data_IF_204024480472
#
_entry.id   IF_204024480472
#
_cell.length_a   1.000
_cell.length_b   1.000
_cell.length_c   1.000
_cell.angle_alpha   90.00
_cell.angle_beta   90.00
_cell.angle_gamma   90.00
#
_symmetry.space_group_name_H-M   'P 1'
#
loop_
_entity.id
_entity.type
_entity.pdbx_description
1 polymer ?
#
# COMPACT_ATOMS: atom_id res chain seq x y z
N UNK A 1 14.55 -26.82 7.31
CA UNK A 1 14.44 -25.75 8.03
C UNK A 1 13.63 -25.48 9.01
N UNK A 2 13.44 -25.82 10.27
CA UNK A 2 12.88 -26.04 11.31
C UNK A 2 12.57 -24.65 12.17
N UNK A 3 11.23 -24.54 11.70
CA UNK A 3 10.53 -23.40 12.45
C UNK A 3 10.65 -23.11 14.10
N UNK A 4 11.14 -22.33 14.61
CA UNK A 4 11.58 -22.23 16.00
C UNK A 4 10.40 -21.07 16.32
N UNK A 5 9.45 -21.70 16.73
CA UNK A 5 8.44 -21.16 17.60
C UNK A 5 8.78 -20.25 18.81
N UNK A 6 9.45 -19.51 18.38
CA UNK A 6 9.66 -18.65 19.97
C UNK A 6 8.23 -17.84 20.67
N UNK A 7 7.75 -18.56 21.78
CA UNK A 7 6.54 -18.22 22.49
C UNK A 7 7.07 -16.73 23.48
N UNK A 8 6.80 -15.69 23.35
CA UNK A 8 7.45 -15.02 24.54
C UNK A 8 5.89 -14.68 24.56
N UNK A 9 6.49 -15.25 26.09
CA UNK A 9 5.03 -15.01 27.08
C UNK A 9 5.49 -13.65 27.75
N UNK A 10 4.88 -12.68 27.30
CA UNK A 10 4.78 -11.61 27.90
C UNK A 10 4.25 -11.28 29.56
N UNK A 11 4.58 -11.63 30.40
CA UNK A 11 4.53 -11.86 32.07
C UNK A 11 4.33 -9.97 32.18
N UNK A 12 3.04 -9.55 31.94
CA UNK A 12 3.04 -8.02 32.39
C UNK A 12 1.95 -7.98 34.07
N UNK A 13 2.85 -8.61 34.87
CA UNK A 13 1.84 -8.53 36.44
C UNK A 13 2.11 -6.82 36.68
N UNK A 14 1.18 -6.68 37.09
CA UNK A 14 1.36 -5.15 38.16
C UNK A 14 0.19 -4.25 38.33
N UNK A 15 -0.65 -5.20 39.13
CA UNK A 15 -1.68 -4.56 40.05
C UNK A 15 -1.75 -3.69 40.57
N UNK A 16 -1.79 -2.05 40.39
CA UNK A 16 -1.28 -1.61 41.24
C UNK A 16 -2.86 -0.77 41.19
N UNK A 17 -3.68 -1.48 42.53
CA UNK A 17 -4.58 -1.35 42.94
C UNK A 17 -4.76 0.34 43.54
N UNK A 18 -4.53 1.38 42.53
CA UNK A 18 -4.85 2.65 42.98
C UNK A 18 -6.09 2.85 43.40
N UNK A 19 -6.60 2.81 44.88
CA UNK A 19 -7.81 3.16 45.29
C UNK A 19 -7.61 5.14 45.20
N UNK A 20 -8.54 4.89 44.11
CA UNK A 20 -9.10 6.11 43.33
C UNK A 20 -10.18 6.79 44.57
N UNK A 21 -10.02 7.41 45.91
CA UNK A 21 -11.21 7.68 46.78
C UNK A 21 -11.83 9.13 45.33
N UNK A 22 -12.97 8.41 45.19
CA UNK A 22 -14.09 8.96 44.48
C UNK A 22 -14.51 10.70 45.19
N UNK A 23 -14.21 11.43 45.54
CA UNK A 23 -14.59 12.38 45.38
C UNK A 23 -15.43 12.88 44.74
N UNK A 24 -16.72 12.02 44.58
CA UNK A 24 -18.01 12.20 43.86
C UNK A 24 -18.23 13.68 44.40
N UNK A 25 -17.52 14.83 44.01
CA UNK A 25 -18.54 16.08 43.45
C UNK A 25 -19.68 15.93 43.52
N UNK A 26 -20.98 15.95 43.88
CA UNK A 26 -22.33 16.08 43.94
C UNK A 26 -22.65 16.74 43.06
N UNK A 27 -22.34 16.83 41.53
CA UNK A 27 -23.36 16.69 40.29
C UNK A 27 -23.97 16.14 39.86
N UNK A 28 -24.84 15.71 40.12
CA UNK A 28 -25.78 14.44 39.71
C UNK A 28 -25.60 13.83 38.68
N UNK A 29 -26.00 12.70 38.25
CA UNK A 29 -25.81 12.05 36.63
C UNK A 29 -27.14 12.51 35.92
N UNK A 30 -27.56 13.66 36.22
CA UNK A 30 -28.36 14.49 35.63
C UNK A 30 -28.11 16.05 35.12
N UNK A 31 -26.50 15.62 34.93
CA UNK A 31 -25.85 17.45 34.43
C UNK A 31 -26.80 17.68 33.24
N UNK A 32 -27.15 18.43 32.75
CA UNK A 32 -28.14 19.36 31.67
C UNK A 32 -26.96 18.96 30.82
N UNK A 33 -27.23 17.68 29.85
CA UNK A 33 -26.11 17.67 28.76
C UNK A 33 -25.94 19.05 27.56
N UNK A 34 -25.13 19.71 28.19
CA UNK A 34 -24.83 21.00 27.65
C UNK A 34 -24.85 20.99 25.74
N UNK A 35 -25.79 21.60 24.84
CA UNK A 35 -26.08 21.15 23.51
C UNK A 35 -24.64 20.89 22.98
N UNK A 36 -24.78 19.61 22.74
CA UNK A 36 -23.28 19.11 21.63
C UNK A 36 -23.20 20.14 20.84
N UNK A 37 -23.72 21.03 20.45
CA UNK A 37 -23.88 21.57 19.04
C UNK A 37 -23.88 22.84 19.50
N UNK A 38 -23.32 23.56 20.79
CA UNK A 38 -23.00 24.57 21.14
C UNK A 38 -21.97 25.47 20.19
N UNK A 39 -22.51 27.28 19.90
CA UNK A 39 -22.02 27.78 18.91
C UNK A 39 -20.64 28.29 19.93
N UNK A 40 -19.23 28.07 18.61
CA UNK A 40 -18.10 28.19 19.04
C UNK A 40 -18.00 29.61 19.81
N UNK A 41 -17.57 29.66 20.90
CA UNK A 41 -17.05 31.11 22.03
C UNK A 41 -15.55 32.29 21.57
N UNK A 42 -15.05 31.04 21.11
CA UNK A 42 -13.40 31.03 21.05
C UNK A 42 -12.81 31.20 19.14
N UNK A 43 -12.17 31.56 18.82
CA UNK A 43 -11.14 31.40 17.29
C UNK A 43 -10.81 29.84 17.65
N UNK A 44 -10.37 29.73 18.94
CA UNK A 44 -9.81 28.13 19.15
C UNK A 44 -11.45 27.01 18.53
N UNK A 45 -11.97 27.24 20.03
CA UNK A 45 -13.56 26.56 19.20
C UNK A 45 -14.38 26.68 18.01
N UNK A 46 -13.93 27.66 17.58
CA UNK A 46 -14.54 27.28 15.86
C UNK A 46 -13.25 26.61 14.80
N UNK A 47 -12.21 26.72 15.00
CA UNK A 47 -11.30 25.71 14.22
C UNK A 47 -11.86 24.50 14.89
N UNK A 48 -11.85 23.95 16.33
CA UNK A 48 -11.82 22.80 16.74
C UNK A 48 -13.40 22.35 16.16
N UNK A 49 -14.52 22.98 15.90
CA UNK A 49 -15.60 22.53 15.23
C UNK A 49 -15.13 22.38 13.74
N UNK A 50 -14.67 23.39 12.72
CA UNK A 50 -14.43 22.93 11.60
C UNK A 50 -13.48 21.47 11.52
N UNK A 51 -12.20 21.57 12.14
CA UNK A 51 -11.59 19.97 12.90
C UNK A 51 -12.64 18.93 12.64
N UNK A 52 -13.28 19.10 13.60
CA UNK A 52 -14.12 17.61 13.67
C UNK A 52 -15.58 17.33 12.69
N UNK A 53 -15.97 18.48 11.59
CA UNK A 53 -16.83 18.57 10.85
C UNK A 53 -15.80 17.85 9.33
N UNK A 54 -14.59 18.25 9.70
CA UNK A 54 -13.90 17.44 8.62
C UNK A 54 -13.31 15.84 8.33
N UNK A 55 -13.55 15.50 9.86
CA UNK A 55 -13.05 13.76 10.21
C UNK A 55 -14.34 13.51 9.23
N UNK A 56 -13.43 12.08 8.45
CA UNK A 56 -14.26 11.57 7.71
C UNK A 56 -15.32 10.70 8.07
N UNK A 57 -15.82 10.56 7.50
CA UNK A 57 -17.22 9.53 7.70
C UNK A 57 -17.70 8.54 7.60
N UNK A 58 -16.73 7.50 7.42
CA UNK A 58 -16.52 5.86 7.16
C UNK A 58 -16.57 5.54 9.01
N UNK A 59 -17.39 4.32 8.96
CA UNK A 59 -17.82 3.83 10.14
C UNK A 59 -16.75 3.55 11.42
N UNK A 60 -15.29 2.77 10.73
CA UNK A 60 -14.31 2.46 10.86
C UNK A 60 -13.90 3.47 11.36
N UNK A 61 -13.37 4.81 11.10
CA UNK A 61 -12.61 6.08 11.42
C UNK A 61 -13.72 6.42 12.55
N UNK A 62 -14.58 6.52 12.25
CA UNK A 62 -15.95 6.93 13.42
C UNK A 62 -15.40 6.35 15.04
N UNK A 63 -15.47 4.72 14.80
CA UNK A 63 -15.05 4.43 15.68
C UNK A 63 -14.67 4.32 16.88
N UNK A 64 -13.01 4.64 15.88
CA UNK A 64 -11.56 4.64 16.41
C UNK A 64 -11.44 6.06 17.11
N UNK A 65 -11.87 7.49 16.04
CA UNK A 65 -11.96 8.63 16.71
C UNK A 65 -13.29 8.69 18.14
N UNK A 66 -14.14 8.20 18.23
CA UNK A 66 -15.55 8.04 19.08
C UNK A 66 -15.11 8.95 20.38
N UNK A 67 -14.42 8.38 20.67
CA UNK A 67 -13.82 9.32 22.31
C UNK A 67 -12.79 10.34 22.11
N UNK A 68 -12.38 10.60 21.25
CA UNK A 68 -12.10 11.86 21.26
C UNK A 68 -12.53 13.13 20.32
N UNK A 69 -13.81 12.33 20.07
CA UNK A 69 -14.83 13.57 19.42
C UNK A 69 -15.79 13.62 20.39
N UNK A 70 -15.94 12.87 21.27
CA UNK A 70 -16.92 12.74 22.43
C UNK A 70 -16.11 14.23 23.61
N UNK A 71 -14.88 13.61 23.67
CA UNK A 71 -14.28 15.04 25.02
C UNK A 71 -14.22 16.14 24.14
N UNK A 72 -14.09 16.06 22.63
CA UNK A 72 -13.83 18.01 22.25
C UNK A 72 -15.11 18.37 22.03
N UNK A 73 -16.30 17.70 21.86
CA UNK A 73 -17.49 18.20 21.93
C UNK A 73 -17.93 18.57 23.42
N UNK A 74 -17.74 17.90 24.33
CA UNK A 74 -18.30 18.19 25.94
C UNK A 74 -17.29 19.51 26.25
N UNK A 75 -15.99 19.33 26.25
CA UNK A 75 -14.90 20.59 26.07
C UNK A 75 -15.41 21.76 25.58
N UNK A 76 -16.32 21.91 24.12
CA UNK A 76 -16.86 22.89 23.58
C UNK A 76 -18.33 23.23 23.87
N UNK A 77 -19.15 22.52 24.60
CA UNK A 77 -20.23 22.48 25.49
C UNK A 77 -20.02 23.59 26.72
N UNK A 78 -18.95 22.72 27.75
CA UNK A 78 -18.47 23.45 28.86
C UNK A 78 -17.51 24.38 28.22
N UNK A 79 -17.24 24.94 27.46
CA UNK A 79 -16.55 26.19 26.97
C UNK A 79 -17.63 27.03 26.67
N UNK A 80 -18.74 26.65 26.26
CA UNK A 80 -19.80 27.91 26.31
C UNK A 80 -20.29 27.99 27.38
N UNK A 81 -20.81 26.94 27.63
CA UNK A 81 -20.91 27.27 29.45
C UNK A 81 -20.26 28.41 30.43
N UNK A 82 -19.11 28.53 30.49
CA UNK A 82 -18.27 29.01 30.80
C UNK A 82 -18.65 30.66 30.12
N UNK A 83 -18.43 31.00 29.19
CA UNK A 83 -18.43 31.97 28.78
C UNK A 83 -20.01 32.95 28.82
N UNK A 84 -20.88 31.92 28.70
CA UNK A 84 -22.48 32.25 29.36
C UNK A 84 -22.07 32.90 30.91
N UNK A 85 -21.12 32.31 31.53
CA UNK A 85 -21.36 32.44 32.92
C UNK A 85 -20.12 33.91 33.13
N UNK A 86 -19.56 34.32 32.47
CA UNK A 86 -18.46 35.37 32.12
C UNK A 86 -17.34 35.16 32.38
N UNK A 87 -16.76 33.73 32.60
CA UNK A 87 -15.35 32.88 32.88
C UNK A 87 -14.56 33.48 31.16
N UNK A 88 -14.49 34.38 30.78
CA UNK A 88 -13.49 34.43 29.61
C UNK A 88 -12.35 33.48 29.19
N UNK A 89 -11.78 33.35 30.69
CA UNK A 89 -10.28 32.94 30.71
C UNK A 89 -10.97 31.20 30.84
N UNK A 90 -11.63 30.53 31.48
CA UNK A 90 -11.93 29.47 31.26
C UNK A 90 -12.73 29.07 30.15
N UNK A 91 -13.62 29.47 29.51
CA UNK A 91 -13.65 29.44 28.03
C UNK A 91 -12.71 29.54 26.99
N UNK A 92 -11.92 29.80 26.81
CA UNK A 92 -10.40 29.94 26.68
C UNK A 92 -9.50 28.55 26.82
N UNK A 93 -9.25 28.69 28.11
CA UNK A 93 -8.88 27.12 28.07
C UNK A 93 -9.44 25.82 27.62
N UNK A 94 -10.94 26.07 27.81
CA UNK A 94 -11.56 24.52 27.73
C UNK A 94 -11.78 24.56 25.68
N UNK A 95 -11.67 25.86 24.71
CA UNK A 95 -11.90 25.83 24.04
C UNK A 95 -10.25 25.12 23.06
N UNK A 96 -9.11 25.51 24.16
CA UNK A 96 -7.87 25.27 23.40
C UNK A 96 -7.80 23.33 23.74
N UNK A 97 -8.48 23.17 24.92
CA UNK A 97 -8.67 21.95 25.14
C UNK A 97 -9.44 20.75 24.06
N UNK A 98 -10.81 21.28 23.61
CA UNK A 98 -11.37 20.76 22.23
C UNK A 98 -10.46 20.48 21.29
N UNK A 99 -9.94 21.83 20.94
CA UNK A 99 -9.06 22.03 19.67
C UNK A 99 -7.79 20.62 19.83
N UNK A 100 -6.93 20.88 21.23
CA UNK A 100 -6.22 19.79 21.14
C UNK A 100 -6.76 18.11 21.13
N UNK A 101 -8.06 17.92 21.54
CA UNK A 101 -9.14 16.42 21.04
C UNK A 101 -9.01 16.61 19.67
N UNK A 102 -9.34 17.47 19.29
CA UNK A 102 -9.80 17.29 17.53
C UNK A 102 -8.83 17.22 16.61
N UNK A 103 -7.52 17.56 17.15
CA UNK A 103 -6.42 17.39 16.36
C UNK A 103 -5.90 16.20 17.11
N UNK A 104 -5.82 15.17 17.71
CA UNK A 104 -5.73 14.29 18.10
C UNK A 104 -6.57 12.99 16.97
N UNK A 105 -7.80 12.99 17.33
CA UNK A 105 -8.74 12.50 16.62
C UNK A 105 -8.25 12.60 15.20
N UNK A 106 -8.22 14.09 14.56
CA UNK A 106 -7.30 13.97 12.75
C UNK A 106 -6.22 13.19 12.72
N UNK A 107 -5.18 13.62 13.94
CA UNK A 107 -3.80 12.76 13.35
C UNK A 107 -3.94 10.76 13.73
N UNK A 108 -4.94 10.73 14.57
CA UNK A 108 -5.55 8.72 14.67
C UNK A 108 -5.88 8.57 13.22
N UNK A 109 -6.77 9.21 12.18
CA UNK A 109 -7.09 9.03 11.40
C UNK A 109 -5.91 9.33 10.15
N UNK A 110 -5.24 10.00 10.29
CA UNK A 110 -4.28 9.99 9.42
C UNK A 110 -3.19 9.27 9.82
N UNK A 111 -2.94 8.64 11.21
CA UNK A 111 -2.02 7.55 11.77
C UNK A 111 -2.42 6.03 10.55
N UNK A 112 -3.35 5.71 10.80
CA UNK A 112 -4.32 4.42 10.10
C UNK A 112 -4.24 4.43 8.75
N UNK A 113 -4.27 5.41 8.09
CA UNK A 113 -4.23 5.52 6.57
C UNK A 113 -2.59 5.52 6.12
N UNK A 114 -1.85 6.09 7.23
CA UNK A 114 -0.59 6.03 7.14
C UNK A 114 0.33 4.22 6.49
N UNK A 115 -0.58 3.81 7.67
CA UNK A 115 -0.16 2.51 8.54
C UNK A 115 -0.74 1.41 7.10
N UNK A 116 -2.13 1.81 6.87
CA UNK A 116 -2.95 0.55 5.80
C UNK A 116 -2.02 1.00 4.14
N UNK A 117 -1.26 2.23 3.91
CA UNK A 117 -0.30 3.03 2.72
C UNK A 117 0.87 1.98 3.16
N UNK A 118 1.35 1.60 4.23
CA UNK A 118 2.45 1.26 4.67
C UNK A 118 2.63 -0.18 4.50
N UNK A 119 1.23 -1.01 4.89
CA UNK A 119 0.77 -2.76 4.37
C UNK A 119 0.22 -2.78 3.10
N UNK A 120 -0.05 -2.09 2.46
CA UNK A 120 0.29 -2.03 0.51
C UNK A 120 1.21 -1.93 0.02
N UNK A 121 2.17 -0.96 0.69
CA UNK A 121 4.04 -0.81 -0.07
C UNK A 121 4.40 -2.38 0.18
N UNK A 122 4.40 -2.89 1.41
CA UNK A 122 4.90 -3.78 2.02
C UNK A 122 4.29 -5.58 1.30
N UNK A 123 3.15 -5.68 0.74
CA UNK A 123 2.55 -6.30 0.20
C UNK A 123 2.98 -6.42 -1.30
N UNK A 124 3.27 -4.81 -2.21
CA UNK A 124 3.40 -5.11 -3.09
C UNK A 124 5.24 -5.38 -3.03
N UNK A 125 5.81 -4.99 -2.22
CA UNK A 125 7.52 -5.28 -2.00
C UNK A 125 7.53 -7.01 -1.98
N UNK A 126 7.24 -7.80 -1.60
CA UNK A 126 6.66 -9.16 -1.19
C UNK A 126 6.43 -9.79 -2.31
N UNK A 127 5.54 -9.34 -3.59
CA UNK A 127 5.39 -9.94 -4.93
C UNK A 127 6.07 -9.45 -5.68
N UNK A 128 7.05 -8.26 -5.42
CA UNK A 128 8.00 -7.97 -6.25
C UNK A 128 9.21 -9.31 -6.39
N UNK A 129 9.58 -8.64 -4.65
CA UNK A 129 10.80 -9.69 -4.34
C UNK A 129 10.53 -11.62 -5.16
N UNK A 130 9.07 -11.74 -4.75
CA UNK A 130 8.72 -13.43 -5.30
C UNK A 130 9.18 -13.38 -6.90
N UNK A 131 8.78 -12.19 -8.07
CA UNK A 131 8.78 -12.43 -9.32
C UNK A 131 10.20 -12.17 -9.31
N UNK A 132 11.19 -11.52 -8.92
CA UNK A 132 12.71 -11.32 -9.34
C UNK A 132 12.98 -12.78 -8.71
N UNK A 133 12.60 -13.51 -7.71
CA UNK A 133 13.46 -14.67 -7.30
C UNK A 133 12.75 -15.88 -8.18
N UNK A 134 11.93 -15.92 -8.97
CA UNK A 134 11.39 -16.78 -10.34
C UNK A 134 12.41 -16.39 -11.12
N UNK A 135 12.44 -15.00 -11.78
CA UNK A 135 12.88 -14.46 -12.43
C UNK A 135 14.99 -15.32 -12.85
N UNK A 136 15.33 -15.15 -11.56
CA UNK A 136 16.67 -15.63 -11.24
C UNK A 136 16.58 -17.03 -11.09
N UNK A 137 15.39 -17.44 -11.17
CA UNK A 137 15.50 -19.32 -10.84
C UNK A 137 15.80 -19.90 -13.36
N UNK A 138 14.77 -18.98 -13.26
CA UNK A 138 14.57 -19.32 -14.87
C UNK A 138 15.81 -19.00 -15.76
N UNK A 139 16.66 -17.82 -15.20
CA UNK A 139 17.80 -17.16 -16.05
C UNK A 139 18.99 -18.47 -15.76
N UNK A 140 18.76 -19.17 -14.33
CA UNK A 140 19.89 -19.92 -13.85
C UNK A 140 19.83 -21.43 -14.50
N UNK A 141 18.47 -21.74 -14.95
CA UNK A 141 17.98 -22.78 -15.44
C UNK A 141 18.20 -22.82 -17.04
N UNK A 142 18.31 -21.29 -17.88
CA UNK A 142 18.63 -21.26 -19.09
C UNK A 142 20.31 -21.17 -19.30
N UNK A 143 20.74 -20.56 -18.52
CA UNK A 143 22.50 -20.66 -18.10
C UNK A 143 23.17 -22.48 -17.85
N UNK A 144 22.38 -23.43 -17.01
CA UNK A 144 22.54 -24.43 -16.64
C UNK A 144 21.84 -25.36 -18.26
N UNK A 145 21.19 -24.96 -19.40
CA UNK A 145 21.08 -25.64 -20.47
C UNK A 145 22.24 -25.03 -21.33
N UNK A 146 22.38 -23.96 -21.54
CA UNK A 146 23.22 -23.82 -22.53
C UNK A 146 24.30 -24.32 -22.22
N UNK A 147 25.19 -24.28 -20.87
CA UNK A 147 26.04 -24.84 -20.62
C UNK A 147 26.08 -26.65 -20.91
N UNK A 148 25.09 -27.12 -20.95
CA UNK A 148 24.94 -28.52 -21.46
C UNK A 148 24.85 -28.66 -22.93
N UNK A 149 24.32 -28.28 -23.75
CA UNK A 149 24.41 -27.75 -25.47
C UNK A 149 25.51 -27.80 -25.90
N UNK A 150 26.89 -26.54 -25.10
CA UNK A 150 27.84 -26.21 -25.34
C UNK A 150 28.85 -27.75 -25.24
N UNK A 151 28.39 -28.03 -24.13
CA UNK A 151 29.24 -29.76 -23.60
C UNK A 151 28.78 -30.61 -24.80
N UNK A 152 27.47 -30.47 -25.10
CA UNK A 152 26.88 -31.68 -26.47
C UNK A 152 27.71 -31.42 -27.66
N UNK A 153 27.99 -29.92 -28.47
CA UNK A 153 28.21 -29.89 -29.43
C UNK A 153 29.54 -30.13 -29.91
N UNK A 154 30.68 -29.62 -28.17
CA UNK A 154 31.87 -30.23 -28.50
C UNK A 154 32.25 -31.69 -28.47
N UNK A 155 31.56 -32.59 -27.65
CA UNK A 155 31.64 -34.13 -27.77
C UNK A 155 31.15 -34.39 -29.17
N UNK A 156 29.81 -33.38 -29.94
CA UNK A 156 29.85 -34.27 -31.81
C UNK A 156 30.77 -33.71 -32.29
N UNK A 157 31.48 -32.44 -31.87
CA UNK A 157 32.64 -32.02 -32.69
C UNK A 157 33.98 -33.69 -32.76
N UNK A 158 34.15 -33.32 -31.51
CA UNK A 158 35.10 -34.53 -31.29
C UNK A 158 34.51 -35.86 -31.72
N UNK A 159 33.66 -36.15 -31.77
CA UNK A 159 32.66 -37.40 -32.61
C UNK A 159 33.45 -37.46 -34.23
N UNK A 160 33.03 -36.09 -34.45
CA UNK A 160 32.63 -36.04 -35.61
C UNK A 160 34.53 -36.30 -36.48
N UNK A 161 35.98 -35.59 -36.01
CA UNK A 161 36.89 -35.40 -35.80
C UNK A 161 37.04 -37.15 -36.03
N UNK A 162 36.90 -38.00 -34.97
CA UNK A 162 37.71 -39.80 -34.97
C UNK A 162 36.54 -40.41 -35.60
N UNK A 163 35.43 -39.87 -36.51
CA UNK A 163 34.83 -40.93 -37.07
C UNK A 163 35.19 -41.15 -38.30
N UNK A 164 35.51 -42.15 -38.97
CA UNK A 164 35.28 -42.50 -40.43
C UNK A 164 34.74 -41.56 -41.64
N UNK A 165 35.85 -41.35 -42.47
CA UNK A 165 35.45 -40.78 -43.59
C UNK A 165 34.09 -40.90 -44.19
N UNK A 166 33.02 -40.22 -43.76
CA UNK A 166 31.96 -40.49 -44.79
C UNK A 166 31.86 -40.45 -46.12
N UNK A 167 32.20 -41.87 -46.49
CA UNK A 167 31.89 -42.32 -48.10
C UNK A 167 31.10 -41.43 -48.56
N UNK A 168 30.87 -40.67 -48.99
CA UNK A 168 29.82 -39.83 -49.89
C UNK A 168 29.54 -40.18 -51.05
N UNK A 169 28.45 -40.73 -51.37
CA UNK A 169 27.77 -41.21 -52.37
C UNK A 169 28.41 -40.76 -53.65
N UNK A 170 29.05 -41.05 -54.58
CA UNK A 170 29.50 -40.98 -55.95
C UNK A 170 28.16 -41.08 -57.01
N UNK A 171 26.53 -41.22 -56.78
CA UNK A 171 25.80 -41.16 -57.70
C UNK A 171 24.58 -40.59 -57.23
N UNK A 172 24.84 -39.09 -57.74
CA UNK A 172 24.12 -38.48 -58.51
C UNK A 172 23.75 -37.88 -59.86
N UNK A 173 22.94 -39.16 -60.54
CA UNK A 173 22.58 -38.93 -61.67
C UNK A 173 21.54 -37.47 -61.82
N UNK A 174 21.71 -36.68 -62.88
CA UNK A 174 20.36 -35.82 -63.21
C UNK A 174 19.16 -36.43 -63.68
N UNK A 175 18.08 -36.56 -63.40
CA UNK A 175 17.17 -36.68 -64.18
C UNK A 175 15.91 -35.87 -63.84
N UNK A 176 15.92 -35.08 -64.79
CA UNK A 176 14.37 -34.03 -64.93
C UNK A 176 13.04 -35.44 -64.44
N UNK A 177 11.91 -34.69 -63.73
CA UNK A 177 10.43 -35.02 -64.48
C UNK A 177 9.55 -33.91 -63.20
N UNK A 178 9.17 -33.01 -64.41
CA UNK A 178 7.78 -32.29 -64.83
C UNK A 178 6.41 -33.02 -64.30
N UNK A 179 5.17 -32.10 -63.67
CA UNK A 179 4.34 -32.54 -63.05
C UNK A 179 3.56 -32.64 -61.78
N UNK A 180 2.87 -31.95 -61.08
CA UNK A 180 1.79 -31.51 -61.63
C UNK A 180 0.74 -30.98 -60.53
N UNK A 181 0.34 -29.82 -60.82
CA UNK A 181 -0.86 -28.92 -59.90
C UNK A 181 -2.08 -29.89 -59.04
N UNK A 182 -1.95 -29.66 -58.06
CA UNK A 182 -3.45 -29.80 -57.16
C UNK A 182 -3.08 -29.08 -56.07
N UNK A 183 -4.37 -28.34 -56.40
CA UNK A 183 -5.06 -27.51 -55.00
C UNK A 183 -5.40 -28.50 -54.35
N UNK A 184 -5.29 -28.36 -52.93
CA UNK A 184 -6.49 -28.74 -52.14
C UNK A 184 -6.59 -27.81 -50.94
N UNK A 185 -7.58 -28.07 -50.33
CA UNK A 185 -8.44 -27.03 -49.77
C UNK A 185 -7.89 -26.72 -48.13
N UNK A 186 -8.34 -25.93 -47.49
CA UNK A 186 -8.65 -25.88 -46.43
C UNK A 186 -9.71 -26.14 -45.10
N UNK A 187 -8.78 -27.44 -44.72
CA UNK A 187 -10.57 -27.90 -44.10
C UNK A 187 -9.98 -28.12 -42.23
N UNK A 188 -10.73 -26.80 -41.40
CA UNK A 188 -10.69 -27.23 -40.50
C UNK A 188 -9.92 -28.06 -39.23
N UNK A 189 -9.89 -27.57 -38.12
CA UNK A 189 -10.31 -27.72 -36.51
C UNK A 189 -10.15 -29.53 -36.21
N UNK A 190 -8.57 -29.76 -35.96
CA UNK A 190 -8.05 -30.70 -34.83
C UNK A 190 -7.70 -30.00 -33.35
N UNK A 191 -8.46 -29.91 -32.77
CA UNK A 191 -8.19 -29.38 -31.60
C UNK A 191 -7.21 -30.12 -31.03
N UNK A 192 -5.71 -29.65 -30.50
CA UNK A 192 -4.93 -30.40 -29.43
C UNK A 192 -5.19 -30.74 -28.63
N UNK A 193 -4.82 -32.30 -27.90
CA UNK A 193 -5.53 -32.89 -26.79
C UNK A 193 -5.48 -32.42 -25.40
N UNK A 194 -6.67 -32.46 -24.55
CA UNK A 194 -6.36 -32.25 -23.20
C UNK A 194 -5.51 -32.63 -22.58
N UNK A 195 -4.12 -31.33 -22.52
CA UNK A 195 -3.64 -30.86 -21.14
C UNK A 195 -4.08 -30.86 -19.97
N UNK A 196 -4.27 -31.19 -19.04
CA UNK A 196 -5.18 -31.17 -17.85
C UNK A 196 -4.50 -29.79 -17.21
N UNK A 197 -4.93 -28.63 -17.50
CA UNK A 197 -4.43 -27.33 -17.20
C UNK A 197 -4.57 -27.58 -15.59
N UNK A 198 -3.69 -27.06 -15.16
CA UNK A 198 -3.56 -26.78 -13.48
C UNK A 198 -4.87 -25.79 -12.92
N UNK A 199 -5.75 -25.97 -11.93
CA UNK A 199 -6.84 -25.19 -12.22
C UNK A 199 -6.20 -24.16 -11.50
N UNK A 200 -6.64 -22.69 -12.50
CA UNK A 200 -6.14 -21.78 -11.67
C UNK A 200 -6.88 -20.95 -10.47
N UNK A 201 -6.96 -20.86 -9.36
CA UNK A 201 -7.63 -20.21 -8.56
C UNK A 201 -8.55 -18.99 -9.79
N UNK A 202 -9.34 -19.46 -9.00
CA UNK A 202 -10.50 -18.61 -9.94
C UNK A 202 -10.62 -17.27 -9.40
N UNK A 203 -9.42 -16.14 -9.95
CA UNK A 203 -9.21 -14.92 -9.38
C UNK A 203 -10.82 -14.06 -10.09
N UNK A 204 -12.14 -13.65 -8.90
CA UNK A 204 -12.42 -12.58 -9.30
C UNK A 204 -12.19 -11.69 -10.40
N UNK A 205 -12.94 -11.07 -11.36
CA UNK A 205 -12.69 -9.73 -12.00
C UNK A 205 -13.02 -8.68 -11.09
N UNK A 206 -12.08 -8.30 -10.17
CA UNK A 206 -11.88 -6.83 -9.93
C UNK A 206 -12.02 -5.76 -10.75
N UNK A 207 -12.97 -5.87 -11.35
CA UNK A 207 -13.09 -4.49 -12.10
C UNK A 207 -12.57 -3.08 -11.36
N UNK A 208 -11.06 -2.82 -11.50
CA UNK A 208 -10.60 -1.91 -10.87
C UNK A 208 -10.05 -1.02 -12.16
N UNK A 209 -10.86 -0.29 -13.25
CA UNK A 209 -10.20 0.39 -14.08
C UNK A 209 -8.75 1.18 -13.26
N UNK A 210 -7.99 0.84 -13.08
CA UNK A 210 -6.50 1.43 -12.69
C UNK A 210 -6.10 2.31 -14.15
N UNK A 211 -6.94 3.15 -14.72
CA UNK A 211 -6.05 4.37 -15.44
C UNK A 211 -5.28 4.83 -14.84
N UNK A 212 -4.20 4.81 -15.12
CA UNK A 212 -2.88 5.69 -14.52
C UNK A 212 -2.85 6.99 -14.53
N UNK A 213 -3.07 7.96 -13.60
CA UNK A 213 -3.47 8.97 -13.24
C UNK A 213 -1.97 9.72 -13.82
N UNK A 214 -1.87 10.37 -15.06
CA UNK A 214 -1.02 11.15 -15.60
C UNK A 214 0.07 11.84 -14.46
N UNK A 215 0.90 11.45 -14.03
CA UNK A 215 2.51 11.94 -13.77
C UNK A 215 2.42 13.03 -13.71
N UNK A 216 2.18 14.06 -13.08
CA UNK A 216 2.04 15.44 -12.36
C UNK A 216 3.84 15.44 -12.39
N UNK A 217 3.86 15.89 -13.66
CA UNK A 217 5.77 16.82 -13.64
C UNK A 217 6.26 16.97 -12.50
N UNK A 218 7.32 16.49 -11.82
CA UNK A 218 8.08 16.67 -11.05
C UNK A 218 8.14 18.18 -10.39
N UNK A 219 7.68 18.46 -9.49
CA UNK A 219 7.98 20.18 -8.90
C UNK A 219 9.14 20.72 -9.66
N UNK A 220 9.14 21.56 -11.22
CA UNK A 220 10.40 22.27 -11.35
C UNK A 220 11.17 23.05 -9.96
N UNK A 221 12.05 22.55 -9.90
CA UNK A 221 12.83 23.43 -8.70
C UNK A 221 13.18 24.68 -9.14
N UNK A 222 12.77 25.30 -8.65
CA UNK A 222 12.84 27.33 -8.92
C UNK A 222 14.05 27.37 -8.94
N UNK A 223 14.75 27.82 -10.11
CA UNK A 223 16.45 28.01 -10.16
C UNK A 223 17.07 28.98 -9.25
N UNK A 224 18.10 28.84 -8.98
CA UNK A 224 18.95 29.64 -8.19
C UNK A 224 19.05 31.12 -8.00
N UNK A 225 17.84 32.03 -7.59
CA UNK A 225 17.60 33.23 -8.27
C UNK A 225 19.27 33.72 -7.89
N UNK A 226 19.98 34.29 -8.78
CA UNK A 226 21.41 35.22 -8.57
C UNK A 226 21.14 36.13 -7.23
N UNK A 227 22.25 36.24 -6.51
CA UNK A 227 22.08 37.42 -5.91
C UNK A 227 22.01 38.73 -6.77
N UNK A 228 21.10 39.65 -6.37
CA UNK A 228 21.14 41.24 -7.10
C UNK A 228 22.58 41.55 -6.46
N UNK A 229 23.11 42.26 -7.31
CA UNK A 229 24.50 43.09 -6.58
C UNK A 229 23.96 44.21 -5.84
N UNK A 230 24.77 44.28 -4.88
CA UNK A 230 24.76 45.42 -3.61
C UNK A 230 25.00 46.53 -4.39
N UNK A 231 24.20 48.00 -4.62
CA UNK A 231 24.65 49.00 -5.43
C UNK A 231 25.27 49.96 -4.07
N UNK A 232 26.26 49.85 -4.12
CA UNK A 232 26.74 50.60 -3.34
C UNK A 232 26.93 52.11 -2.81
N UNK A 233 26.64 52.25 -1.37
CA UNK A 233 26.38 53.70 -0.83
C UNK A 233 26.94 54.77 -0.94
N UNK A 234 27.12 55.79 -1.26
CA UNK A 234 28.34 57.01 -1.42
C UNK A 234 28.59 57.39 0.53
#
# INVERSE_FOLDING_TARGET
MRAVVLALAVLVGGSVAAVARDARAHGGAGGAQLPADAEPVTADGKKAKELLAALPADDASKALVADSVKKAKLALGRANGAKLAGDQEGAQILSRLALAWAQTATSTVKAVDTEKRASEAEARTKDRKEKIGRARSLLAETEARKLQLVAEVAKAEEAAKKGPPSKADKDKKPGDKKGEEKKAKPDKKAAPPDQPQPKAPEKKPSKAENKPAPQKSAPQMPAPQKPAPKKGAP
#
